data_IF_683072129745
#
_entry.id   IF_683072129745
#
_cell.length_a   1.000
_cell.length_b   1.000
_cell.length_c   1.000
_cell.angle_alpha   90.00
_cell.angle_beta   90.00
_cell.angle_gamma   90.00
#
_symmetry.space_group_name_H-M   'P 1'
#
loop_
_entity.id
_entity.type
_entity.pdbx_description
1 polymer ?
#
# COMPACT_ATOMS: atom_id res chain seq x y z
N UNK A 1 -11.74 -17.03 6.11
CA UNK A 1 -10.17 -16.87 6.10
C UNK A 1 -10.15 -17.15 7.64
N UNK A 2 -9.22 -18.23 8.60
CA UNK A 2 -9.29 -18.06 9.46
C UNK A 2 -7.23 -17.52 10.69
N UNK A 3 -7.30 -16.90 11.21
CA UNK A 3 -5.43 -16.69 11.50
C UNK A 3 -6.03 -17.15 12.74
N UNK A 4 -5.29 -18.10 13.52
CA UNK A 4 -5.37 -18.79 14.42
C UNK A 4 -6.80 -19.12 15.06
N UNK A 5 -7.02 -19.02 15.77
CA UNK A 5 -8.96 -19.21 16.32
C UNK A 5 -9.98 -17.92 15.87
N UNK A 6 -9.28 -17.10 15.54
CA UNK A 6 -10.24 -16.06 14.86
C UNK A 6 -10.77 -16.52 13.59
N UNK A 7 -11.58 -16.06 12.99
CA UNK A 7 -12.12 -15.29 11.76
C UNK A 7 -12.00 -14.33 10.88
N UNK A 8 -11.59 -14.17 10.21
CA UNK A 8 -11.73 -13.18 8.86
C UNK A 8 -12.98 -12.70 8.41
N UNK A 9 -13.95 -12.02 8.48
CA UNK A 9 -15.35 -11.80 8.04
C UNK A 9 -15.53 -10.35 7.71
N UNK A 10 -16.14 -10.38 6.21
CA UNK A 10 -16.46 -9.18 5.88
C UNK A 10 -17.70 -8.32 6.92
N UNK A 11 -18.29 -9.50 7.44
CA UNK A 11 -19.50 -9.19 8.04
C UNK A 11 -19.33 -8.09 9.42
N UNK A 12 -18.04 -8.18 10.20
CA UNK A 12 -17.26 -7.17 11.27
C UNK A 12 -17.61 -6.02 10.84
N UNK A 13 -17.32 -5.68 9.11
CA UNK A 13 -17.10 -4.60 8.74
C UNK A 13 -18.20 -4.13 8.46
N UNK A 14 -19.20 -4.62 8.35
CA UNK A 14 -20.60 -4.28 7.78
C UNK A 14 -21.18 -3.97 9.64
N UNK A 15 -21.34 -4.51 10.37
CA UNK A 15 -21.56 -4.65 11.79
C UNK A 15 -21.10 -3.19 12.10
N UNK A 16 -19.68 -3.27 11.83
CA UNK A 16 -19.02 -1.95 12.07
C UNK A 16 -19.52 -0.77 11.67
N UNK A 17 -20.24 -0.60 10.46
CA UNK A 17 -20.50 0.29 9.48
C UNK A 17 -22.31 0.55 10.08
N UNK A 18 -22.97 0.08 10.64
CA UNK A 18 -24.26 -0.45 11.07
C UNK A 18 -24.63 0.16 12.40
N UNK A 19 -23.59 -0.17 13.12
CA UNK A 19 -23.60 -0.15 14.92
C UNK A 19 -23.00 0.89 15.07
N UNK A 20 -21.99 1.43 14.74
CA UNK A 20 -20.72 2.45 15.05
C UNK A 20 -21.24 3.85 14.31
N UNK A 21 -20.89 5.07 14.77
CA UNK A 21 -21.15 6.01 14.65
C UNK A 21 -20.71 6.39 12.86
N UNK A 22 -21.17 6.72 12.05
CA UNK A 22 -20.54 7.17 10.69
C UNK A 22 -19.41 7.89 10.69
N UNK A 23 -19.60 9.11 11.55
CA UNK A 23 -18.66 10.45 11.57
C UNK A 23 -17.09 9.55 12.66
N UNK A 24 -17.25 7.97 13.61
CA UNK A 24 -16.01 7.76 13.57
C UNK A 24 -15.49 7.17 13.06
N UNK A 25 -16.06 5.74 11.96
CA UNK A 25 -15.46 5.19 11.03
C UNK A 25 -15.46 5.99 10.15
N UNK A 26 -16.24 6.87 9.46
CA UNK A 26 -16.21 7.38 8.27
C UNK A 26 -15.77 6.53 6.82
N UNK A 27 -16.64 5.43 6.68
CA UNK A 27 -17.15 4.24 6.22
C UNK A 27 -18.28 4.34 5.62
N UNK A 28 -18.59 4.17 4.09
CA UNK A 28 -19.85 3.38 3.28
C UNK A 28 -19.76 2.06 2.87
N UNK A 29 -21.02 1.60 2.72
CA UNK A 29 -21.42 0.20 2.35
C UNK A 29 -20.65 0.51 0.87
N UNK A 30 -20.47 1.00 0.30
CA UNK A 30 -19.64 0.96 -1.43
C UNK A 30 -18.42 0.48 -1.15
N UNK A 31 -17.61 1.16 0.12
CA UNK A 31 -15.85 0.40 0.27
C UNK A 31 -15.87 -0.81 0.96
N UNK A 32 -17.12 -1.56 0.70
CA UNK A 32 -16.47 -2.72 1.57
C UNK A 32 -17.26 -3.94 0.06
N UNK A 33 -17.51 -3.15 -0.75
CA UNK A 33 -18.37 -4.04 -2.03
C UNK A 33 -17.09 -4.99 -2.71
N UNK A 34 -17.79 -5.90 -3.06
CA UNK A 34 -16.37 -7.11 -3.47
C UNK A 34 -16.42 -6.71 -5.18
N UNK A 35 -17.32 -6.39 -5.51
CA UNK A 35 -17.31 -5.84 -6.87
C UNK A 35 -16.18 -5.01 -7.45
N UNK A 36 -16.07 -4.33 -6.31
CA UNK A 36 -15.30 -2.93 -6.91
C UNK A 36 -13.64 -2.95 -6.19
N UNK A 37 -13.10 -4.21 -6.76
CA UNK A 37 -12.23 -4.69 -6.60
C UNK A 37 -10.48 -3.92 -6.84
N UNK A 38 -10.47 -2.72 -7.60
CA UNK A 38 -9.74 -1.29 -7.95
C UNK A 38 -9.60 -0.49 -7.05
N UNK A 39 -10.60 -0.60 -6.51
CA UNK A 39 -10.79 0.80 -5.58
C UNK A 39 -9.96 1.04 -4.51
N UNK A 40 -8.47 1.34 -4.70
CA UNK A 40 -7.22 1.75 -3.74
C UNK A 40 -7.89 2.36 -2.26
N UNK A 41 -8.33 3.53 -2.53
CA UNK A 41 -9.18 4.51 -2.08
C UNK A 41 -10.34 3.99 -0.52
N UNK A 42 -10.69 2.91 -0.62
CA UNK A 42 -11.76 2.12 -0.28
C UNK A 42 -10.79 0.96 1.00
N UNK A 43 -10.03 0.53 0.49
CA UNK A 43 -8.78 -0.08 1.05
C UNK A 43 -8.39 0.53 1.97
N UNK A 44 -7.65 1.90 1.45
CA UNK A 44 -7.12 3.08 2.33
C UNK A 44 -8.30 3.16 3.95
N UNK A 45 -9.26 3.42 3.48
CA UNK A 45 -10.25 3.65 4.52
C UNK A 45 -10.23 2.43 5.54
N UNK A 46 -11.16 1.06 4.80
CA UNK A 46 -11.27 -0.08 5.72
C UNK A 46 -9.95 0.08 7.15
N UNK A 47 -8.50 0.16 6.18
CA UNK A 47 -7.86 0.06 6.93
C UNK A 47 -6.98 1.14 7.87
N UNK A 48 -7.99 2.14 8.01
CA UNK A 48 -7.45 3.45 8.82
C UNK A 48 -7.67 2.79 10.27
N UNK A 49 -7.17 4.04 11.00
CA UNK A 49 -6.51 3.61 12.71
C UNK A 49 -7.67 3.70 12.98
N UNK A 50 -9.14 4.81 12.78
CA UNK A 50 -10.10 4.72 12.90
C UNK A 50 -10.64 3.33 13.19
N UNK A 51 -10.66 2.45 12.25
CA UNK A 51 -11.83 1.47 11.96
C UNK A 51 -10.94 0.45 12.73
N UNK A 52 -9.68 0.10 12.74
CA UNK A 52 -9.05 -0.55 13.32
C UNK A 52 -9.24 -0.52 14.85
N UNK A 53 -9.28 0.83 15.17
CA UNK A 53 -9.27 1.08 16.63
C UNK A 53 -10.85 0.36 17.29
N UNK A 54 -11.69 0.50 16.63
CA UNK A 54 -13.85 -0.13 16.86
C UNK A 54 -13.27 -1.66 16.73
N UNK A 55 -12.48 -2.16 15.34
CA UNK A 55 -12.78 -3.21 15.48
C UNK A 55 -12.51 -4.07 16.66
N UNK A 56 -10.74 -3.77 16.99
CA UNK A 56 -10.91 -3.85 18.42
C UNK A 56 -11.24 -3.74 19.71
N UNK A 57 -12.07 -2.90 19.74
CA UNK A 57 -13.35 -3.09 20.90
C UNK A 57 -14.15 -4.54 20.88
N UNK A 58 -14.74 -5.37 19.49
CA UNK A 58 -15.27 -6.02 19.45
C UNK A 58 -14.42 -7.67 19.39
N UNK A 59 -14.48 -8.62 20.27
CA UNK A 59 -13.72 -9.62 20.53
C UNK A 59 -13.83 -10.47 19.16
N UNK A 60 -15.22 -10.61 19.25
CA UNK A 60 -15.58 -11.36 17.56
C UNK A 60 -14.55 -11.06 16.68
N UNK A 61 -14.47 -9.55 16.39
CA UNK A 61 -13.94 -8.96 14.87
C UNK A 61 -12.38 -8.97 15.35
N UNK A 62 -11.95 -9.60 15.81
CA UNK A 62 -10.23 -9.88 16.37
C UNK A 62 -9.58 -10.38 15.22
N UNK A 63 -10.42 -11.33 14.16
CA UNK A 63 -9.18 -11.51 12.77
C UNK A 63 -9.58 -10.94 12.10
N UNK A 64 -10.48 -10.11 12.00
CA UNK A 64 -10.73 -9.18 11.17
C UNK A 64 -9.79 -7.95 11.60
N UNK A 65 -9.21 -7.67 12.58
CA UNK A 65 -8.41 -6.92 12.84
C UNK A 65 -7.32 -6.64 12.69
N UNK A 66 -6.55 -8.00 13.06
CA UNK A 66 -5.38 -8.65 13.08
C UNK A 66 -5.07 -8.62 11.38
N UNK A 67 -5.89 -9.31 10.48
CA UNK A 67 -5.66 -8.97 8.77
C UNK A 67 -5.56 -7.48 8.45
N UNK A 68 -6.93 -6.45 8.67
CA UNK A 68 -6.85 -4.76 8.39
C UNK A 68 -5.41 -4.31 8.91
N UNK A 69 -4.97 -4.91 9.97
CA UNK A 69 -3.95 -4.47 10.83
C UNK A 69 -2.54 -4.66 9.78
N UNK A 70 -2.38 -5.85 9.60
CA UNK A 70 -0.96 -6.37 8.50
C UNK A 70 -1.28 -5.53 7.56
N UNK A 71 -2.25 -5.44 7.13
CA UNK A 71 -2.89 -4.76 5.42
C UNK A 71 -2.19 -3.22 5.57
N UNK A 72 -2.74 -2.68 6.73
CA UNK A 72 -1.98 -0.78 7.21
C UNK A 72 -0.75 -1.27 7.41
N UNK A 73 0.31 -1.82 8.10
CA UNK A 73 1.15 -1.66 8.01
C UNK A 73 2.07 -1.89 6.86
N UNK A 74 1.54 -2.70 5.78
CA UNK A 74 1.85 -2.67 4.20
C UNK A 74 2.12 -1.30 3.72
N UNK A 75 0.80 -0.84 3.67
CA UNK A 75 0.49 0.63 3.77
C UNK A 75 1.44 1.58 4.56
N UNK A 76 1.91 1.18 5.27
CA UNK A 76 2.96 2.78 5.99
C UNK A 76 3.96 2.46 5.37
N UNK A 77 4.53 0.94 5.31
CA UNK A 77 5.68 0.69 4.80
C UNK A 77 6.33 0.55 3.53
N UNK A 78 5.52 1.26 2.35
CA UNK A 78 5.28 1.11 0.98
C UNK A 78 4.80 2.20 0.54
N UNK A 79 4.02 3.28 1.15
CA UNK A 79 3.18 3.72 0.20
C UNK A 79 3.20 5.54 1.04
N UNK A 80 3.24 5.38 2.44
CA UNK A 80 3.06 6.19 3.36
C UNK A 80 4.11 7.34 3.15
N UNK A 81 4.46 8.35 3.08
CA UNK A 81 5.17 9.81 3.15
C UNK A 81 6.27 9.76 3.77
N UNK A 82 5.83 9.96 4.76
CA UNK A 82 6.48 10.18 6.73
C UNK A 82 7.05 9.41 6.79
N UNK A 83 6.85 8.02 6.53
CA UNK A 83 7.56 7.20 7.33
C UNK A 83 9.06 7.15 7.58
N UNK A 84 9.84 6.74 8.28
CA UNK A 84 11.21 6.85 8.04
C UNK A 84 11.70 5.32 7.68
N UNK A 85 12.47 5.52 7.01
CA UNK A 85 13.58 4.13 6.67
C UNK A 85 13.49 2.85 7.89
N UNK A 86 13.84 3.19 8.79
CA UNK A 86 13.47 2.23 10.22
C UNK A 86 12.24 1.86 10.42
N UNK A 87 11.16 2.96 10.63
CA UNK A 87 9.84 2.53 10.75
C UNK A 87 9.35 1.54 9.14
N UNK A 88 9.87 1.97 8.01
CA UNK A 88 9.44 1.09 7.07
C UNK A 88 9.84 -0.58 7.49
N UNK A 89 11.02 -0.52 7.47
CA UNK A 89 11.67 -1.97 8.03
C UNK A 89 11.09 -2.49 8.84
N UNK A 90 10.82 -2.23 10.19
CA UNK A 90 9.82 -2.60 11.42
C UNK A 90 8.73 -3.27 10.60
N UNK A 91 8.02 -2.19 10.11
CA UNK A 91 6.31 -2.58 9.99
C UNK A 91 6.47 -3.71 8.73
N UNK A 92 7.34 -3.49 7.90
CA UNK A 92 7.23 -4.71 6.30
C UNK A 92 8.04 -5.81 7.03
N UNK A 93 8.99 -5.97 7.78
CA UNK A 93 9.35 -6.79 8.53
C UNK A 93 8.43 -7.84 9.59
N UNK A 94 7.64 -7.01 9.97
CA UNK A 94 6.41 -7.16 11.41
C UNK A 94 5.31 -8.23 9.96
N UNK A 95 5.06 -7.71 9.04
CA UNK A 95 4.28 -8.40 8.06
C UNK A 95 4.92 -9.90 7.95
N UNK A 96 6.07 -9.91 7.22
CA UNK A 96 6.53 -11.06 6.49
C UNK A 96 6.74 -12.29 8.29
N UNK A 97 7.05 -11.44 9.10
CA UNK A 97 7.17 -12.52 10.36
C UNK A 97 5.80 -13.07 10.23
N UNK A 98 4.71 -12.45 10.70
CA UNK A 98 3.53 -12.44 10.66
C UNK A 98 3.01 -13.53 9.80
N UNK A 99 2.96 -13.39 8.72
CA UNK A 99 2.85 -14.28 7.21
C UNK A 99 3.26 -15.49 7.43
N UNK A 100 4.84 -15.55 8.32
CA UNK A 100 5.78 -17.01 7.88
C UNK A 100 4.83 -17.65 8.54
N UNK A 101 4.94 -17.05 10.50
CA UNK A 101 4.19 -17.97 11.31
C UNK A 101 2.39 -18.72 10.86
N UNK A 102 1.52 -17.31 10.73
CA UNK A 102 0.33 -18.00 9.95
C UNK A 102 0.84 -18.81 8.98
N UNK A 103 1.41 -18.50 7.79
CA UNK A 103 1.72 -20.40 6.89
C UNK A 103 1.87 -21.05 7.68
N UNK A 104 3.30 -21.19 8.56
CA UNK A 104 3.42 -22.45 8.96
C UNK A 104 2.81 -22.80 10.08
N UNK A 105 1.52 -22.11 11.05
CA UNK A 105 0.32 -22.79 11.92
C UNK A 105 -0.68 -23.59 10.80
N UNK A 106 -0.67 -23.12 9.05
CA UNK A 106 -1.87 -24.08 8.46
C UNK A 106 -1.25 -24.94 8.40
N UNK A 107 0.37 -25.07 7.64
CA UNK A 107 1.06 -26.24 7.79
C UNK A 107 0.55 -27.32 8.73
N UNK A 108 1.08 -26.77 10.22
CA UNK A 108 1.41 -27.74 11.58
C UNK A 108 -0.31 -28.33 11.36
N UNK A 109 -1.60 -27.24 11.31
CA UNK A 109 -3.06 -28.17 11.32
C UNK A 109 -2.95 -29.08 10.13
N UNK A 110 -2.63 -28.90 8.76
CA UNK A 110 -2.79 -29.91 7.85
C UNK A 110 -1.91 -31.03 8.44
N UNK A 111 -0.87 -31.50 8.59
CA UNK A 111 0.00 -32.52 9.43
C UNK A 111 -0.85 -33.21 10.47
N UNK A 112 -1.60 -32.62 11.14
CA UNK A 112 -2.37 -32.82 12.01
C UNK A 112 -4.15 -33.54 11.36
N UNK A 113 -4.52 -33.19 10.80
CA UNK A 113 -5.57 -33.54 9.96
C UNK A 113 -5.56 -34.32 9.29
N UNK A 114 -4.29 -34.58 8.75
CA UNK A 114 -4.16 -35.54 7.97
C UNK A 114 -4.09 -37.17 8.23
N UNK A 115 -3.83 -37.11 9.68
CA UNK A 115 -3.98 -38.50 10.71
C UNK A 115 -5.43 -38.80 10.74
N UNK A 116 -6.15 -38.07 10.35
CA UNK A 116 -7.95 -38.14 10.48
C UNK A 116 -8.34 -37.68 9.97
N UNK A 117 -8.68 -37.16 8.68
CA UNK A 117 -9.84 -37.25 7.72
C UNK A 117 -9.21 -37.22 6.20
N UNK A 118 -10.51 -37.78 5.75
CA UNK A 118 -10.22 -37.42 4.06
C UNK A 118 -10.80 -36.48 3.21
N UNK A 119 -10.74 -35.21 4.04
CA UNK A 119 -11.13 -33.70 3.64
C UNK A 119 -9.95 -33.63 2.65
N UNK A 120 -10.41 -33.14 1.12
CA UNK A 120 -9.58 -32.37 0.35
C UNK A 120 -8.38 -31.34 0.57
N UNK A 121 -7.04 -31.74 1.11
CA UNK A 121 -6.39 -30.96 1.38
C UNK A 121 -6.25 -29.54 0.61
N UNK A 122 -7.03 -29.91 -0.96
CA UNK A 122 -7.14 -28.53 -1.73
C UNK A 122 -7.61 -27.04 -0.74
N UNK A 123 -8.72 -27.05 -0.03
CA UNK A 123 -9.80 -26.73 0.34
C UNK A 123 -9.44 -26.14 1.22
N UNK A 124 -8.66 -26.55 2.24
CA UNK A 124 -8.26 -25.60 3.54
C UNK A 124 -7.30 -24.51 3.27
N UNK A 125 -6.45 -24.68 2.13
CA UNK A 125 -5.26 -23.92 2.04
C UNK A 125 -5.80 -22.79 1.14
N UNK A 126 -7.08 -22.76 0.05
CA UNK A 126 -7.59 -22.07 -0.77
C UNK A 126 -8.46 -21.13 0.27
N UNK A 127 -9.20 -21.19 1.31
CA UNK A 127 -10.06 -20.64 2.21
C UNK A 127 -9.17 -19.92 3.37
N UNK A 128 -7.81 -20.60 3.81
CA UNK A 128 -7.64 -20.21 5.57
C UNK A 128 -6.79 -19.19 5.08
N UNK A 129 -5.77 -19.38 4.01
CA UNK A 129 -4.52 -18.08 3.94
C UNK A 129 -4.81 -17.28 2.87
N UNK A 130 -4.03 -16.24 2.38
CA UNK A 130 -3.81 -15.16 1.35
C UNK A 130 -3.35 -15.62 0.28
N UNK A 131 -3.55 -15.29 -0.87
CA UNK A 131 -3.38 -16.34 -2.26
C UNK A 131 -1.47 -15.95 -2.09
N UNK A 132 -1.25 -17.49 -2.71
CA UNK A 132 0.26 -17.73 -2.76
C UNK A 132 1.39 -16.45 -3.40
N UNK A 133 0.52 -15.85 -4.35
CA UNK A 133 1.31 -14.31 -4.91
C UNK A 133 0.87 -13.71 -4.35
N UNK A 134 -0.03 -13.35 -3.49
CA UNK A 134 0.11 -11.98 -2.73
C UNK A 134 1.40 -12.44 -1.21
N UNK A 135 1.25 -13.92 -0.77
CA UNK A 135 2.58 -13.85 0.36
C UNK A 135 4.40 -13.79 -0.66
N UNK A 136 4.07 -14.08 -1.47
CA UNK A 136 5.45 -14.38 -2.24
C UNK A 136 5.84 -12.71 -2.66
N UNK A 137 4.94 -12.18 -2.79
CA UNK A 137 4.90 -9.97 -3.06
C UNK A 137 5.50 -9.82 -1.26
N UNK A 138 4.24 -10.13 -1.08
CA UNK A 138 5.40 -9.45 0.16
C UNK A 138 6.70 -9.83 0.80
N UNK A 139 7.07 -11.37 0.89
CA UNK A 139 8.70 -11.66 0.81
C UNK A 139 9.51 -10.60 0.22
N UNK A 140 9.01 -10.87 -1.25
CA UNK A 140 10.62 -10.37 -2.56
C UNK A 140 10.40 -9.17 -1.98
N UNK A 141 9.16 -7.53 -1.71
CA UNK A 141 9.13 -6.51 -1.68
C UNK A 141 10.29 -6.32 -0.40
N UNK A 142 9.55 -6.81 0.84
CA UNK A 142 10.64 -6.85 1.67
C UNK A 142 12.35 -7.10 1.97
N UNK A 143 12.36 -8.42 1.29
CA UNK A 143 14.06 -8.56 0.92
C UNK A 143 14.81 -7.46 0.08
N UNK A 144 13.97 -7.15 -0.60
CA UNK A 144 14.42 -6.24 -2.24
C UNK A 144 14.42 -4.77 -1.38
N UNK A 145 13.87 -4.46 -0.54
CA UNK A 145 13.96 -3.14 0.39
C UNK A 145 15.30 -3.07 1.34
N UNK A 146 15.29 -4.19 1.83
CA UNK A 146 16.47 -4.45 2.70
C UNK A 146 17.54 -4.25 2.08
N UNK A 147 17.14 -5.39 0.45
CA UNK A 147 18.97 -5.11 0.05
C UNK A 147 19.32 -3.85 -0.60
N UNK A 148 18.19 -3.20 -1.31
CA UNK A 148 18.62 -1.49 -1.61
C UNK A 148 19.36 -0.85 -0.35
N UNK A 149 18.96 -1.06 1.06
CA UNK A 149 19.40 -0.08 1.89
C UNK A 149 20.44 -0.63 2.19
N UNK A 150 20.98 -1.99 2.07
CA UNK A 150 22.11 -2.81 2.37
C UNK A 150 23.28 -2.32 1.34
N UNK A 151 22.96 -1.77 -0.04
CA UNK A 151 23.74 -1.01 -0.73
C UNK A 151 23.89 0.41 -1.07
N UNK A 152 22.97 0.96 -0.53
CA UNK A 152 23.14 2.16 -0.30
C UNK A 152 24.39 2.29 1.15
N UNK A 153 23.96 1.79 2.08
CA UNK A 153 24.52 1.67 3.40
C UNK A 153 26.39 1.56 2.55
N UNK A 154 26.59 -0.01 2.14
CA UNK A 154 27.41 -0.36 1.35
C UNK A 154 28.02 0.27 0.48
N UNK A 155 27.50 2.22 0.31
CA UNK A 155 27.90 2.96 -0.93
C UNK A 155 28.28 2.74 -2.42
N UNK A 156 27.38 1.50 -2.30
CA UNK A 156 26.82 0.97 -4.23
C UNK A 156 26.09 1.91 -4.29
N UNK A 157 24.98 2.09 -4.10
CA UNK A 157 24.13 3.33 -4.32
C UNK A 157 23.43 4.23 -3.78
N UNK A 158 23.31 5.36 -4.64
CA UNK A 158 22.95 6.75 -4.02
C UNK A 158 21.84 7.03 -3.16
N UNK A 159 22.18 7.89 -2.10
CA UNK A 159 20.77 8.00 -0.93
C UNK A 159 19.44 7.81 -1.97
N UNK A 160 19.51 9.20 -2.85
CA UNK A 160 18.46 8.78 -3.75
C UNK A 160 17.78 7.41 -4.09
N UNK A 161 18.29 6.54 -3.95
CA UNK A 161 18.02 4.93 -4.36
C UNK A 161 16.47 4.54 -3.59
N UNK A 162 16.87 5.87 -2.62
CA UNK A 162 16.07 5.02 -1.04
C UNK A 162 14.47 5.59 -0.98
N UNK A 163 14.04 6.73 -2.19
CA UNK A 163 13.15 6.85 -2.34
C UNK A 163 12.32 6.14 -3.01
N UNK A 164 12.24 5.08 -1.68
CA UNK A 164 10.92 4.17 -1.39
C UNK A 164 9.00 4.96 -1.99
N UNK A 165 8.53 5.99 -2.10
CA UNK A 165 7.74 6.32 -2.91
C UNK A 165 7.45 6.14 -4.50
N UNK A 166 8.98 5.88 -4.97
CA UNK A 166 9.12 5.76 -6.32
C UNK A 166 8.41 4.18 -6.62
N UNK A 167 8.55 3.43 -5.86
CA UNK A 167 9.04 1.96 -5.67
C UNK A 167 7.30 1.33 -6.36
N UNK A 168 6.42 2.27 -6.08
CA UNK A 168 5.06 1.74 -6.36
C UNK A 168 4.66 2.05 -7.45
N UNK A 169 3.51 1.65 -8.40
CA UNK A 169 2.56 1.97 -9.84
C UNK A 169 1.48 2.92 -9.51
N UNK A 170 1.64 3.76 -8.92
CA UNK A 170 0.54 4.79 -8.24
C UNK A 170 1.11 6.25 -9.51
N UNK A 171 2.08 6.40 -9.79
CA UNK A 171 2.97 7.26 -10.80
C UNK A 171 2.10 7.09 -12.17
N UNK A 172 2.55 5.69 -12.50
CA UNK A 172 2.03 4.84 -13.75
C UNK A 172 0.66 5.15 -13.88
N UNK A 173 -0.54 4.67 -12.82
CA UNK A 173 -1.78 4.77 -12.83
C UNK A 173 -2.40 5.86 -12.56
N UNK A 174 -1.87 6.99 -12.48
CA UNK A 174 -1.74 8.89 -12.18
C UNK A 174 -1.65 8.94 -13.91
N UNK A 175 -0.74 8.54 -14.47
CA UNK A 175 -0.02 8.81 -16.00
C UNK A 175 -1.08 8.38 -17.01
N UNK A 176 -1.12 7.08 -16.55
CA UNK A 176 -2.99 6.40 -17.41
C UNK A 176 -3.55 7.22 -17.16
N UNK A 177 -4.36 7.44 -15.89
CA UNK A 177 -5.51 8.76 -15.96
C UNK A 177 -5.64 10.04 -16.63
N UNK A 178 -4.35 10.37 -16.38
CA UNK A 178 -4.03 11.81 -17.13
C UNK A 178 -4.58 11.75 -18.72
N UNK A 179 -3.77 10.40 -18.91
CA UNK A 179 -3.89 10.43 -20.63
C UNK A 179 -5.22 9.64 -20.90
N UNK A 180 -5.86 9.13 -19.99
CA UNK A 180 -7.49 9.09 -20.44
C UNK A 180 -8.40 10.08 -20.14
N UNK A 181 -8.17 11.22 -19.53
CA UNK A 181 -8.45 12.26 -19.68
C UNK A 181 -8.55 13.60 -20.18
N UNK A 182 -7.21 13.30 -20.90
CA UNK A 182 -7.04 14.02 -22.47
C UNK A 182 -7.30 13.56 -23.74
N UNK A 183 -8.64 13.41 -23.45
CA UNK A 183 -9.58 13.43 -24.98
C UNK A 183 -9.88 14.49 -25.67
N UNK A 184 -10.31 14.32 -26.96
CA UNK A 184 -10.19 15.49 -28.00
C UNK A 184 -11.98 16.71 -27.11
N UNK A 185 -11.88 18.14 -27.71
CA UNK A 185 -13.12 18.55 -26.97
C UNK A 185 -14.49 17.91 -27.69
N UNK A 186 -14.45 17.48 -28.22
CA UNK A 186 -15.87 16.27 -28.64
C UNK A 186 -15.48 14.44 -28.74
N UNK A 187 -15.16 14.20 -27.65
CA UNK A 187 -14.57 12.76 -27.78
C UNK A 187 -14.89 12.64 -26.51
N UNK A 188 -15.51 11.68 -25.83
CA UNK A 188 -15.00 10.76 -24.63
C UNK A 188 -14.72 9.65 -24.32
N UNK A 189 -13.51 9.02 -25.54
CA UNK A 189 -13.63 8.17 -25.84
C UNK A 189 -12.02 7.85 -24.87
N UNK A 190 -12.35 7.05 -23.60
CA UNK A 190 -11.26 6.68 -22.66
C UNK A 190 -10.14 5.36 -22.68
N UNK A 191 -10.75 5.10 -24.30
CA UNK A 191 -10.18 3.72 -24.37
C UNK A 191 -9.50 4.51 -25.82
N UNK A 192 -7.64 4.18 -25.75
CA UNK A 192 -6.85 4.71 -27.07
C UNK A 192 -5.68 3.37 -27.79
N UNK A 193 -5.02 3.32 -28.67
CA UNK A 193 -4.47 2.50 -29.57
C UNK A 193 -2.89 2.75 -28.65
N UNK A 194 -1.99 2.45 -28.46
CA UNK A 194 -0.73 2.60 -28.22
C UNK A 194 -0.19 3.53 -29.22
N UNK A 195 -0.64 4.15 -30.56
CA UNK A 195 -0.05 5.49 -31.04
C UNK A 195 -0.94 6.33 -30.71
N UNK A 196 -1.97 5.93 -30.50
CA UNK A 196 -2.41 7.64 -29.32
C UNK A 196 -2.02 8.27 -27.85
N UNK A 197 -1.88 6.87 -27.42
CA UNK A 197 -1.33 6.18 -26.03
C UNK A 197 0.40 7.87 -25.68
N UNK A 198 1.11 7.68 -27.05
CA UNK A 198 2.13 7.95 -27.19
C UNK A 198 2.28 9.33 -27.54
N UNK A 199 1.30 9.92 -28.85
CA UNK A 199 0.81 11.12 -29.12
C UNK A 199 0.42 12.00 -27.60
N UNK A 200 -0.56 11.50 -26.78
CA UNK A 200 -0.95 11.60 -25.45
C UNK A 200 0.49 12.07 -24.31
N UNK A 201 1.16 11.11 -24.18
CA UNK A 201 2.40 11.33 -23.67
C UNK A 201 3.40 12.93 -23.79
N UNK A 202 3.46 12.62 -25.52
CA UNK A 202 3.98 13.93 -25.65
C UNK A 202 3.61 15.29 -24.90
N UNK A 203 1.98 15.49 -25.45
CA UNK A 203 1.30 16.53 -24.41
C UNK A 203 1.19 16.69 -23.03
N UNK A 204 1.23 14.99 -22.56
CA UNK A 204 1.60 14.99 -21.15
C UNK A 204 3.04 15.67 -20.22
N UNK A 205 4.26 15.21 -21.44
CA UNK A 205 5.23 16.17 -21.29
C UNK A 205 5.45 17.46 -21.42
N UNK A 206 4.86 17.88 -22.27
CA UNK A 206 4.51 19.73 -22.18
C UNK A 206 3.68 20.00 -21.33
N UNK A 207 2.99 19.48 -20.99
CA UNK A 207 2.03 20.21 -19.56
C UNK A 207 2.94 20.12 -18.38
N UNK A 208 3.53 19.49 -18.24
CA UNK A 208 4.31 19.34 -16.90
C UNK A 208 6.05 20.04 -17.04
N UNK A 209 6.21 19.98 -18.46
CA UNK A 209 7.31 21.14 -18.59
C UNK A 209 7.07 22.44 -18.17
N UNK A 210 5.87 22.88 -18.43
CA UNK A 210 5.13 24.39 -18.17
C UNK A 210 4.83 24.42 -16.78
N UNK A 211 4.20 23.27 -16.43
CA UNK A 211 4.35 23.17 -14.63
C UNK A 211 5.10 23.67 -13.65
N UNK A 212 6.46 22.86 -14.46
CA UNK A 212 7.88 22.61 -13.62
C UNK A 212 8.72 24.23 -13.65
N UNK A 213 8.02 24.82 -14.88
CA UNK A 213 8.61 25.68 -15.56
C UNK A 213 7.63 27.12 -14.65
N UNK A 214 6.31 26.70 -14.20
CA UNK A 214 5.70 28.10 -14.00
C UNK A 214 5.88 28.44 -12.57
N UNK A 215 7.36 28.91 -12.41
CA UNK A 215 8.37 30.29 -11.08
C UNK A 215 9.49 30.73 -11.62
N UNK A 216 9.87 30.36 -12.83
CA UNK A 216 11.31 31.47 -13.90
C UNK A 216 11.01 30.86 -15.09
N UNK A 217 10.31 32.25 -15.49
CA UNK A 217 11.11 32.31 -17.53
C UNK A 217 10.91 34.29 -17.17
N UNK A 218 11.95 34.79 -16.87
CA UNK A 218 11.78 36.15 -16.97
C UNK A 218 11.25 36.91 -16.15
N UNK A 219 10.94 38.01 -16.78
CA UNK A 219 9.59 38.87 -16.09
C UNK A 219 7.90 39.02 -16.00
N UNK A 220 8.31 37.63 -16.52
CA UNK A 220 6.68 37.46 -16.96
C UNK A 220 6.53 36.11 -15.71
N UNK A 221 5.47 36.29 -14.80
CA UNK A 221 4.54 35.58 -13.96
C UNK A 221 3.65 34.66 -14.19
N UNK A 222 3.99 33.34 -15.21
CA UNK A 222 2.66 32.85 -15.70
C UNK A 222 2.37 32.03 -14.66
N UNK A 223 0.95 32.58 -14.06
CA UNK A 223 -0.15 31.85 -12.67
C UNK A 223 -1.10 30.72 -13.53
N UNK A 224 -0.88 29.78 -13.48
CA UNK A 224 -1.76 28.59 -13.95
C UNK A 224 -2.81 28.96 -12.59
N UNK A 225 -3.90 29.21 -13.30
CA UNK A 225 -5.14 29.12 -12.04
C UNK A 225 -5.21 27.72 -11.50
N UNK A 226 -4.98 27.93 -10.49
CA UNK A 226 -4.73 26.39 -9.40
C UNK A 226 -6.36 26.63 -8.65
N UNK A 227 -6.67 25.10 -9.31
CA UNK A 227 -8.21 24.78 -8.43
C UNK A 227 -7.79 24.94 -6.82
N UNK A 228 -8.86 26.16 -6.42
CA UNK A 228 -8.91 26.28 -5.62
C UNK A 228 -9.14 24.52 -4.02
N UNK A 229 -8.91 23.55 -5.29
CA UNK A 229 -8.92 21.99 -4.31
C UNK A 229 -7.30 21.52 -3.73
N UNK A 230 -6.50 21.88 -4.33
CA UNK A 230 -5.61 22.14 -4.99
C UNK A 230 -4.66 22.78 -3.42
N UNK A 231 -4.99 22.62 -2.93
CA UNK A 231 -4.18 23.57 -1.46
C UNK A 231 -3.74 22.42 -0.81
N UNK A 232 -3.81 21.11 -0.93
CA UNK A 232 -2.42 20.53 0.02
C UNK A 232 -1.10 20.98 -0.75
N UNK A 233 -0.12 21.46 0.08
CA UNK A 233 1.06 21.66 0.44
C UNK A 233 1.81 20.93 -1.08
N UNK A 234 2.04 20.79 -1.87
CA UNK A 234 2.85 20.16 -2.64
C UNK A 234 4.39 19.87 -1.73
N UNK A 235 4.34 19.17 -0.59
CA UNK A 235 5.36 19.73 0.21
C UNK A 235 6.44 18.42 0.30
N UNK A 236 7.86 18.89 -0.99
CA UNK A 236 9.10 19.07 -0.48
C UNK A 236 9.19 17.67 0.13
N UNK A 237 9.05 16.77 0.70
CA UNK A 237 9.27 16.18 1.67
C UNK A 237 10.34 14.84 1.08
N UNK A 238 10.77 15.17 -0.39
CA UNK A 238 11.47 14.10 -0.92
C UNK A 238 12.85 13.75 -0.98
N UNK A 239 13.68 14.31 -0.08
CA UNK A 239 14.89 14.66 0.00
C UNK A 239 15.66 15.16 1.29
N UNK A 240 14.36 15.74 2.18
CA UNK A 240 15.15 16.32 3.58
C UNK A 240 15.49 15.23 4.68
N UNK A 241 14.96 14.14 4.29
CA UNK A 241 14.87 13.34 5.40
C UNK A 241 16.01 12.15 5.46
N UNK A 242 15.99 11.60 3.70
CA UNK A 242 17.09 11.02 3.32
C UNK A 242 18.61 11.34 3.76
N UNK A 243 19.02 12.72 3.89
CA UNK A 243 20.39 13.02 4.07
C UNK A 243 21.33 12.75 5.73
N UNK A 244 20.56 11.85 6.39
CA UNK A 244 21.14 11.57 7.64
C UNK A 244 20.73 9.95 7.91
N UNK A 245 21.24 9.24 6.45
CA UNK A 245 20.96 7.69 6.93
C UNK A 245 22.45 7.15 7.65
N UNK A 246 22.14 8.11 9.10
CA UNK A 246 22.87 6.71 10.11
C UNK A 246 22.69 5.25 11.01
N UNK A 247 22.33 4.67 9.56
CA UNK A 247 22.42 3.58 10.22
C UNK A 247 23.41 2.22 9.58
N UNK A 248 23.41 1.55 10.54
CA UNK A 248 24.74 0.14 10.48
C UNK A 248 23.61 -0.95 9.98
N UNK A 249 24.51 -1.69 9.47
CA UNK A 249 24.26 -3.01 9.50
C UNK A 249 23.89 -4.14 10.96
N UNK A 250 24.21 -3.40 12.13
CA UNK A 250 23.88 -3.93 13.68
C UNK A 250 22.14 -3.17 13.65
N UNK A 251 22.20 -2.08 13.60
CA UNK A 251 20.86 -1.43 13.39
C UNK A 251 19.56 -2.22 12.68
N UNK A 252 20.16 -2.49 11.69
CA UNK A 252 18.90 -3.49 10.96
C UNK A 252 18.64 -4.55 11.27
N UNK A 253 19.75 -5.37 12.10
CA UNK A 253 19.58 -6.67 12.71
C UNK A 253 18.84 -6.32 14.13
N UNK A 254 18.90 -5.33 14.52
CA UNK A 254 17.82 -5.29 15.70
C UNK A 254 16.48 -4.73 15.07
N UNK A 255 16.43 -3.80 14.68
CA UNK A 255 15.22 -3.52 13.50
C UNK A 255 14.55 -4.99 13.07
N UNK A 256 15.07 -6.05 12.86
CA UNK A 256 14.30 -7.06 11.88
C UNK A 256 14.01 -7.92 13.20
N UNK A 257 15.08 -7.72 14.06
CA UNK A 257 14.43 -8.22 15.74
C UNK A 257 14.13 -8.13 16.22
N UNK A 258 13.37 -6.68 16.39
CA UNK A 258 12.36 -6.32 16.96
C UNK A 258 10.71 -6.18 16.50
N UNK A 259 10.64 -7.02 15.12
CA UNK A 259 9.87 -7.32 14.50
C UNK A 259 9.35 -8.30 14.66
N UNK A 260 10.32 -9.53 15.11
CA UNK A 260 9.72 -10.94 15.76
C UNK A 260 9.42 -10.85 17.38
#
# INVERSE_FOLDING_TARGET
MKIGSYSVDIQDVFDLIELESKVEHNLIKCDVDPKDRQNFTSCLRISSENVLNLLKKNEKATGTYVYLSLLRLIIIGFIERSTTIQERLLHVWTVVFTCRFWFSWIQYLELKDNRNSSATLSDLKKNTFITKPTFWCIEINAHSLLFVILLVINNKLPIDALNTFTFNSQICENTFRIARSLSGAFSSNTSFSVKSFLKRCEKISIINSIKNRGGQIGDYQFYFPQHHKNHKDTINYSIGHVNELNLTENDIEIIIKNAF
#
